data_IF_870062234584
#
_entry.id   IF_870062234584
#
_cell.length_a   1.000
_cell.length_b   1.000
_cell.length_c   1.000
_cell.angle_alpha   90.00
_cell.angle_beta   90.00
_cell.angle_gamma   90.00
#
_symmetry.space_group_name_H-M   'P 1'
#
loop_
_entity.id
_entity.type
_entity.pdbx_description
1 polymer ?
#
# COMPACT_ATOMS: atom_id res chain seq x y z
N UNK A 1 -1.52 17.27 -10.68
CA UNK A 1 -1.11 17.97 -9.66
C UNK A 1 0.46 16.63 -9.21
N UNK A 2 1.39 17.61 -9.00
CA UNK A 2 2.60 16.60 -8.86
C UNK A 2 2.70 16.26 -7.17
N UNK A 3 2.65 14.64 -6.74
CA UNK A 3 3.02 14.24 -5.11
C UNK A 3 4.01 13.51 -4.94
N UNK A 4 4.46 13.66 -4.17
CA UNK A 4 6.34 12.87 -3.61
C UNK A 4 5.50 11.74 -2.90
N UNK A 5 5.85 10.19 -3.20
CA UNK A 5 5.56 8.97 -2.90
C UNK A 5 5.27 8.94 -1.01
N UNK A 6 5.92 9.57 -0.33
CA UNK A 6 5.53 10.10 1.20
C UNK A 6 4.14 10.56 1.50
N UNK A 7 3.92 12.18 0.63
CA UNK A 7 2.94 12.75 0.19
C UNK A 7 1.54 11.72 -0.14
N UNK A 8 1.75 10.71 -1.26
CA UNK A 8 0.33 10.18 -1.31
C UNK A 8 0.73 9.33 -0.08
N UNK A 9 1.67 8.11 0.32
CA UNK A 9 1.70 7.33 1.81
C UNK A 9 1.22 8.15 2.99
N UNK A 10 0.78 9.59 3.19
CA UNK A 10 0.62 10.28 4.07
C UNK A 10 -0.90 10.33 4.01
N UNK A 11 -1.62 10.57 2.72
CA UNK A 11 -2.88 10.61 2.52
C UNK A 11 -3.49 8.93 2.74
N UNK A 12 -2.80 8.07 2.31
CA UNK A 12 -3.18 6.89 2.48
C UNK A 12 -3.44 5.98 3.93
N UNK A 13 -2.33 6.75 4.77
CA UNK A 13 -2.02 6.55 5.83
C UNK A 13 -3.03 7.28 7.17
N UNK A 14 -3.84 8.05 6.31
CA UNK A 14 -5.18 9.17 6.67
C UNK A 14 -6.28 8.09 6.50
N UNK A 15 -6.34 7.81 5.48
CA UNK A 15 -7.54 6.76 5.24
C UNK A 15 -7.75 5.82 5.80
N UNK A 16 -6.52 4.80 6.28
CA UNK A 16 -6.12 3.82 7.59
C UNK A 16 -6.80 4.10 8.70
N UNK A 17 -6.34 5.40 9.06
CA UNK A 17 -6.84 5.95 10.42
C UNK A 17 -8.05 6.68 10.24
N UNK A 18 -9.15 6.18 9.94
CA UNK A 18 -10.62 6.81 9.95
C UNK A 18 -10.45 8.01 9.42
N UNK A 19 -9.24 8.90 8.73
CA UNK A 19 -9.43 10.16 8.18
C UNK A 19 -8.85 11.16 8.92
N UNK A 20 -8.26 10.46 10.08
CA UNK A 20 -7.14 11.58 10.99
C UNK A 20 -5.25 11.28 9.88
N UNK A 21 -5.64 12.38 9.48
CA UNK A 21 -4.24 12.85 8.73
C UNK A 21 -2.93 13.18 9.88
N UNK A 22 -1.58 12.34 9.83
CA UNK A 22 -0.82 12.75 10.99
C UNK A 22 0.53 12.97 10.16
N UNK A 23 1.36 14.33 10.40
CA UNK A 23 2.61 14.21 9.96
C UNK A 23 3.75 12.87 9.77
N UNK A 24 4.24 12.68 8.96
CA UNK A 24 5.09 11.67 8.83
C UNK A 24 6.35 11.75 9.69
N UNK A 25 7.20 11.11 10.71
CA UNK A 25 8.34 11.01 11.18
C UNK A 25 9.03 10.29 10.84
N UNK A 26 10.00 11.17 10.25
CA UNK A 26 11.38 10.10 9.74
C UNK A 26 12.24 10.04 11.09
N UNK A 27 12.66 10.98 12.23
CA UNK A 27 13.30 10.32 12.95
C UNK A 27 12.95 10.39 14.33
N UNK A 28 12.53 9.38 14.89
CA UNK A 28 11.89 9.17 16.40
C UNK A 28 12.40 9.46 17.50
N UNK A 29 13.93 9.48 17.81
CA UNK A 29 14.35 9.98 18.87
C UNK A 29 15.81 10.11 18.53
N UNK A 30 16.49 11.20 18.99
CA UNK A 30 18.35 10.75 19.06
C UNK A 30 18.79 11.15 20.14
N UNK A 31 19.44 9.88 20.45
CA UNK A 31 20.11 8.98 21.44
C UNK A 31 21.95 9.18 21.58
N UNK A 32 22.53 9.46 22.92
CA UNK A 32 23.78 9.54 22.97
C UNK A 32 24.04 8.77 24.27
N UNK A 33 25.50 7.97 23.83
CA UNK A 33 25.72 7.16 24.95
C UNK A 33 25.05 6.32 25.75
N UNK A 34 23.37 5.88 24.72
CA UNK A 34 22.18 5.05 25.37
C UNK A 34 21.48 6.16 25.76
N UNK A 35 21.51 7.11 25.68
CA UNK A 35 20.24 7.77 26.79
C UNK A 35 19.62 8.66 25.97
N UNK A 36 18.67 9.02 25.28
CA UNK A 36 17.55 9.43 24.56
C UNK A 36 17.81 11.31 24.87
N UNK A 37 18.00 11.82 24.49
CA UNK A 37 18.41 13.31 24.17
C UNK A 37 17.15 14.12 23.45
N UNK A 38 16.33 13.53 22.52
CA UNK A 38 15.49 13.82 22.07
C UNK A 38 14.52 13.03 21.21
N UNK A 39 13.17 13.45 21.64
CA UNK A 39 12.68 12.59 21.37
C UNK A 39 11.41 13.52 20.09
N UNK A 40 11.06 12.96 19.27
CA UNK A 40 9.65 13.39 18.29
C UNK A 40 8.31 12.68 18.31
N UNK A 41 7.56 14.08 18.42
CA UNK A 41 6.36 13.38 18.19
C UNK A 41 5.62 13.66 16.83
N UNK A 42 4.60 12.80 16.85
CA UNK A 42 3.65 12.62 15.65
C UNK A 42 2.76 13.59 16.06
N UNK A 43 2.65 15.03 14.52
CA UNK A 43 1.79 15.93 15.07
C UNK A 43 0.32 15.60 13.92
N UNK A 44 -0.87 16.38 14.64
CA UNK A 44 -2.26 15.89 13.49
C UNK A 44 -1.82 17.39 12.68
N UNK A 45 -1.91 16.70 11.46
CA UNK A 45 -2.12 18.04 10.19
C UNK A 45 -3.71 18.00 10.21
N UNK A 46 -4.77 16.88 10.27
CA UNK A 46 -6.59 17.13 10.05
C UNK A 46 -6.68 15.92 10.83
N UNK A 47 -8.06 16.23 11.44
CA UNK A 47 -8.73 15.40 12.46
C UNK A 47 -9.46 14.84 11.73
N UNK A 48 -9.75 15.37 10.37
CA UNK A 48 -10.86 14.45 9.32
C UNK A 48 -10.28 14.92 8.11
N UNK A 49 -10.38 14.48 7.06
CA UNK A 49 -9.92 14.43 5.73
C UNK A 49 -11.54 14.56 4.45
N UNK A 50 -12.22 13.78 5.13
CA UNK A 50 -13.67 13.91 4.72
C UNK A 50 -14.89 13.50 5.33
N UNK A 51 -15.94 13.21 5.34
CA UNK A 51 -17.09 12.57 6.15
C UNK A 51 -16.79 11.28 6.31
N UNK A 52 -17.92 10.85 6.85
CA UNK A 52 -17.73 9.24 7.40
C UNK A 52 -18.06 8.34 6.40
N UNK A 53 -19.10 8.78 5.82
CA UNK A 53 -19.96 8.01 4.77
C UNK A 53 -19.01 8.10 3.37
N UNK A 54 -18.08 9.16 3.30
CA UNK A 54 -16.93 9.28 2.15
C UNK A 54 -16.02 8.20 2.85
N UNK A 55 -15.77 8.40 3.83
CA UNK A 55 -14.62 6.99 4.59
C UNK A 55 -14.88 5.58 3.83
N UNK A 56 -16.08 5.54 4.48
CA UNK A 56 -16.62 4.11 4.01
C UNK A 56 -16.69 3.57 2.61
N UNK A 57 -16.93 4.59 1.81
CA UNK A 57 -16.73 4.57 0.29
C UNK A 57 -15.60 4.22 -0.15
N UNK A 58 -14.65 4.73 0.51
CA UNK A 58 -13.67 5.14 -0.14
C UNK A 58 -12.88 3.59 0.13
N UNK A 59 -12.97 3.24 1.70
CA UNK A 59 -12.31 2.00 1.87
C UNK A 59 -12.74 1.00 1.17
N UNK A 60 -13.96 0.62 0.95
CA UNK A 60 -14.76 -0.62 -0.12
C UNK A 60 -14.36 -0.47 -1.18
N UNK A 61 -14.32 0.88 -2.09
CA UNK A 61 -13.40 1.15 -2.79
C UNK A 61 -11.70 0.54 -3.28
N UNK A 62 -11.46 0.84 -2.11
CA UNK A 62 -10.00 0.02 -1.86
C UNK A 62 -10.06 -1.50 -2.06
N UNK A 63 -11.06 -1.71 -0.93
CA UNK A 63 -11.09 -3.41 -1.19
C UNK A 63 -10.91 -3.81 -2.33
N UNK A 64 -12.36 -3.26 -3.01
CA UNK A 64 -13.12 -3.97 -4.59
C UNK A 64 -11.34 -3.80 -5.51
N UNK A 65 -10.59 -2.92 -5.06
CA UNK A 65 -9.10 -2.80 -6.44
C UNK A 65 -8.06 -4.24 -6.38
N UNK A 66 -8.03 -4.54 -4.65
CA UNK A 66 -7.48 -5.88 -4.48
C UNK A 66 -8.63 -6.99 -4.09
N UNK A 67 -9.50 -6.75 -4.28
CA UNK A 67 -10.81 -8.53 -3.59
C UNK A 67 -11.31 -8.79 -4.52
N UNK A 68 -11.70 -7.81 -5.55
CA UNK A 68 -12.80 -8.08 -6.47
C UNK A 68 -12.13 -8.60 -7.77
N UNK A 69 -12.06 -10.37 -7.73
CA UNK A 69 -11.43 -10.67 -8.95
C UNK A 69 -12.05 -10.51 -10.44
N UNK A 70 -13.15 -9.97 -11.12
CA UNK A 70 -13.40 -9.30 -12.20
C UNK A 70 -13.02 -8.04 -12.37
N UNK A 71 -12.76 -6.94 -11.29
CA UNK A 71 -12.93 -5.68 -11.72
C UNK A 71 -11.48 -5.36 -11.56
N UNK A 72 -11.19 -5.50 -10.26
CA UNK A 72 -9.91 -5.34 -9.79
C UNK A 72 -8.25 -5.22 -10.00
N UNK A 73 -8.06 -3.97 -10.27
CA UNK A 73 -6.94 -3.98 -10.54
C UNK A 73 -5.38 -4.83 -9.77
N UNK A 74 -5.50 -5.01 -8.62
CA UNK A 74 -4.63 -5.67 -8.33
C UNK A 74 -4.89 -6.79 -7.41
N UNK A 75 -5.73 -7.49 -7.71
CA UNK A 75 -6.89 -8.65 -7.61
C UNK A 75 -6.07 -10.54 -8.65
N UNK A 76 -6.46 -11.22 -8.18
CA UNK A 76 -5.57 -12.16 -8.96
C UNK A 76 -6.28 -12.42 -10.79
N UNK A 77 -5.94 -12.50 -11.42
CA UNK A 77 -6.92 -12.65 -12.57
C UNK A 77 -5.94 -13.54 -13.61
N UNK A 78 -6.93 -14.22 -14.62
CA UNK A 78 -6.98 -15.40 -15.19
C UNK A 78 -6.28 -14.59 -16.63
N UNK A 79 -4.90 -15.44 -17.00
CA UNK A 79 -4.68 -15.07 -18.40
C UNK A 79 -4.22 -16.11 -19.01
N UNK A 80 -5.05 -16.40 -20.32
CA UNK A 80 -4.79 -17.26 -21.24
C UNK A 80 -4.55 -18.61 -20.54
N UNK A 81 -6.13 -18.71 -19.65
CA UNK A 81 -5.99 -20.15 -18.89
C UNK A 81 -4.71 -20.61 -17.57
N UNK A 82 -4.02 -19.64 -17.54
CA UNK A 82 -2.86 -19.70 -16.18
C UNK A 82 -3.54 -18.35 -15.31
N UNK A 83 -3.27 -18.97 -13.96
CA UNK A 83 -3.83 -17.83 -12.75
C UNK A 83 -2.62 -17.30 -12.54
N UNK A 84 -2.19 -15.96 -13.00
CA UNK A 84 -1.65 -15.53 -12.87
C UNK A 84 -1.44 -15.00 -11.14
N UNK A 85 -0.28 -15.86 -10.47
CA UNK A 85 -0.11 -15.26 -9.21
C UNK A 85 -0.53 -13.71 -8.07
N UNK A 86 -1.60 -13.78 -7.74
CA UNK A 86 -1.16 -12.67 -6.70
C UNK A 86 -0.83 -11.25 -7.18
N UNK A 87 -1.96 -10.49 -7.36
CA UNK A 87 -0.93 -9.15 -7.40
C UNK A 87 -0.91 -8.52 -6.04
N UNK A 88 -1.47 -7.83 -5.39
CA UNK A 88 -1.96 -7.59 -4.13
C UNK A 88 -2.99 -8.24 -3.97
N UNK A 89 -3.54 -9.22 -3.95
CA UNK A 89 -4.04 -9.78 -2.97
C UNK A 89 -2.97 -11.26 -2.07
N UNK A 90 -3.49 -10.54 -0.76
CA UNK A 90 -2.76 -12.06 -0.14
C UNK A 90 -3.93 -12.89 0.71
N UNK A 91 -3.55 -14.28 1.14
CA UNK A 91 -4.50 -14.68 1.33
C UNK A 91 -4.28 -15.12 3.10
N UNK A 92 -2.67 -14.44 3.13
CA UNK A 92 -2.03 -14.48 4.36
C UNK A 92 -2.51 -12.88 5.06
N UNK A 93 -2.53 -12.15 4.19
CA UNK A 93 -2.71 -10.73 5.73
C UNK A 93 -4.17 -9.92 4.65
N UNK A 94 -5.23 -9.30 4.94
CA UNK A 94 -6.02 -8.46 4.12
C UNK A 94 -5.36 -7.33 3.35
N UNK A 95 -5.39 -6.88 2.62
CA UNK A 95 -4.44 -5.27 1.90
C UNK A 95 -5.65 -4.74 1.44
N UNK A 96 -6.42 -3.29 1.85
CA UNK A 96 -6.47 -2.43 0.89
C UNK A 96 -5.79 -1.57 0.28
N UNK A 97 -5.93 -1.39 -0.90
CA UNK A 97 -5.25 0.19 -1.73
C UNK A 97 -5.57 0.37 -3.10
N UNK A 98 -4.72 1.31 -3.72
CA UNK A 98 -4.85 1.42 -5.10
C UNK A 98 -3.80 1.33 -5.80
N UNK A 99 -4.02 0.72 -7.01
CA UNK A 99 -2.75 0.97 -8.28
C UNK A 99 -2.82 2.15 -8.94
N UNK A 100 -1.73 2.81 -9.75
CA UNK A 100 -1.51 3.64 -10.37
C UNK A 100 -0.23 3.76 -11.54
N UNK A 101 -0.93 3.83 -12.83
CA UNK A 101 0.24 3.82 -13.95
C UNK A 101 0.16 5.09 -14.92
N UNK A 102 0.68 6.03 -14.36
CA UNK A 102 1.16 7.15 -15.18
C UNK A 102 2.03 7.27 -16.55
N UNK A 103 2.17 7.72 -17.58
CA UNK A 103 2.68 7.87 -18.43
C UNK A 103 3.89 9.69 -17.69
N UNK A 104 5.57 9.06 -18.39
CA UNK A 104 5.76 9.82 -17.91
C UNK A 104 6.39 10.72 -19.13
N UNK A 105 6.07 12.25 -18.37
CA UNK A 105 6.03 13.51 -19.13
C UNK A 105 7.86 13.87 -19.22
N UNK A 106 8.40 13.92 -20.36
CA UNK A 106 9.67 14.75 -20.87
C UNK A 106 9.06 15.83 -21.69
N UNK A 107 9.69 17.11 -21.42
CA UNK A 107 10.14 17.92 -22.35
C UNK A 107 8.91 18.34 -22.48
N UNK A 108 7.83 18.25 -21.87
CA UNK A 108 6.71 18.55 -22.19
C UNK A 108 5.66 17.85 -23.10
N UNK A 109 6.29 16.60 -22.82
CA UNK A 109 5.50 15.61 -24.08
C UNK A 109 5.37 14.53 -23.19
N UNK A 110 4.22 13.41 -23.22
CA UNK A 110 4.08 12.08 -22.74
C UNK A 110 4.47 11.18 -23.64
N UNK A 111 5.37 10.06 -23.32
CA UNK A 111 5.58 9.30 -23.58
C UNK A 111 5.12 8.06 -23.50
N UNK A 112 4.34 7.16 -24.51
CA UNK A 112 3.73 6.07 -24.48
C UNK A 112 4.11 4.79 -23.59
N UNK A 113 5.52 4.56 -24.36
CA UNK A 113 6.80 3.84 -23.89
C UNK A 113 7.40 3.73 -22.86
N UNK A 114 7.23 4.81 -22.06
CA UNK A 114 7.49 5.27 -20.54
C UNK A 114 6.60 5.34 -19.77
N UNK A 115 6.77 4.52 -18.37
CA UNK A 115 5.71 4.09 -17.56
C UNK A 115 6.38 4.70 -16.15
N UNK A 116 5.63 5.52 -15.17
CA UNK A 116 5.63 5.09 -13.66
C UNK A 116 4.66 4.51 -12.89
N UNK A 117 4.85 2.87 -12.26
CA UNK A 117 4.15 2.28 -11.59
C UNK A 117 3.69 2.71 -10.44
N UNK A 118 3.03 2.45 -9.77
CA UNK A 118 2.51 2.65 -7.81
C UNK A 118 1.52 1.77 -7.34
N UNK A 119 1.66 1.22 -6.34
CA UNK A 119 0.58 0.58 -5.56
C UNK A 119 1.07 1.27 -4.44
N UNK A 120 -0.05 1.72 -3.69
CA UNK A 120 -0.08 2.34 -2.09
C UNK A 120 -1.30 1.31 -1.28
N UNK A 121 -0.98 1.24 -0.20
CA UNK A 121 -2.18 0.79 0.71
C UNK A 121 -1.97 0.41 1.76
N UNK A 122 -2.55 -0.51 2.55
CA UNK A 122 -2.04 -0.31 4.27
C UNK A 122 -2.65 -1.70 4.50
N UNK A 123 -2.16 -2.56 5.68
CA UNK A 123 -2.75 -3.26 6.28
C UNK A 123 -2.16 -3.85 7.50
N UNK A 124 -2.90 -4.53 8.27
CA UNK A 124 -4.20 -5.26 8.00
C UNK A 124 -5.90 -4.71 7.91
N UNK A 125 -6.13 -5.04 6.63
CA UNK A 125 -7.27 -3.84 6.34
C UNK A 125 -8.53 -3.60 7.25
N UNK A 126 -8.96 -4.63 7.92
CA UNK A 126 -9.79 -5.25 9.01
C UNK A 126 -9.21 -3.82 10.33
N UNK A 127 -7.92 -3.94 10.87
CA UNK A 127 -7.35 -3.27 11.87
C UNK A 127 -6.38 -3.09 11.32
N UNK A 128 -6.06 -1.71 10.51
CA UNK A 128 -4.90 -1.22 9.65
C UNK A 128 -3.58 -1.01 11.14
N UNK A 129 -2.54 -1.21 10.56
CA UNK A 129 -1.55 -1.10 11.14
C UNK A 129 -0.25 -0.35 10.77
N UNK A 130 -0.22 -0.95 9.34
CA UNK A 130 0.85 0.16 8.10
C UNK A 130 0.06 -0.09 7.20
N UNK A 131 0.90 1.18 6.99
CA UNK A 131 0.86 1.80 5.19
C UNK A 131 2.36 1.87 4.35
N UNK A 132 1.92 1.05 3.29
CA UNK A 132 2.90 0.92 2.72
C UNK A 132 2.92 1.58 0.81
N UNK A 133 3.70 2.39 0.30
CA UNK A 133 3.67 2.40 -0.89
C UNK A 133 4.64 1.29 -2.07
N UNK A 134 5.09 1.22 -2.73
CA UNK A 134 5.50 0.80 -3.83
C UNK A 134 5.71 1.55 -5.33
N UNK A 135 6.74 2.14 -5.50
CA UNK A 135 6.86 3.24 -6.79
C UNK A 135 8.38 2.24 -7.93
N UNK A 136 7.43 2.09 -8.99
CA UNK A 136 8.94 1.78 -10.03
C UNK A 136 8.90 2.94 -11.26
N UNK A 137 9.99 3.65 -11.68
CA UNK A 137 10.27 4.09 -12.51
C UNK A 137 10.86 3.55 -13.40
N UNK A 138 10.23 3.87 -14.88
CA UNK A 138 10.65 2.72 -16.24
C UNK A 138 11.50 1.68 -16.63
N UNK A 139 9.87 0.77 -16.23
CA UNK A 139 10.10 -0.28 -16.07
C UNK A 139 11.05 -1.11 -17.58
N UNK A 140 11.55 -1.70 -17.27
CA UNK A 140 12.52 -2.19 -18.45
C UNK A 140 11.48 -2.73 -19.20
N UNK A 141 10.94 -3.91 -19.14
CA UNK A 141 10.10 -4.67 -20.02
C UNK A 141 9.14 -4.09 -20.81
N UNK A 142 9.40 -3.91 -21.90
CA UNK A 142 8.51 -3.33 -23.16
C UNK A 142 7.23 -4.23 -23.19
N UNK A 143 5.75 -3.67 -22.76
CA UNK A 143 4.82 -4.27 -23.39
C UNK A 143 3.46 -4.71 -22.22
N UNK A 144 4.14 -4.59 -21.12
CA UNK A 144 3.21 -5.24 -19.85
C UNK A 144 3.48 -4.38 -18.66
N UNK A 145 2.74 -3.16 -18.51
CA UNK A 145 2.50 -2.41 -17.41
C UNK A 145 1.53 -2.64 -16.25
N UNK A 146 1.70 -3.77 -15.67
CA UNK A 146 0.50 -3.86 -14.88
C UNK A 146 1.13 -3.68 -13.06
N UNK A 147 0.39 -2.48 -12.60
CA UNK A 147 1.50 -1.76 -11.64
C UNK A 147 0.58 -2.70 -10.16
N UNK A 148 -0.21 -3.84 -10.44
CA UNK A 148 -0.90 -4.56 -9.20
C UNK A 148 -0.10 -5.69 -9.20
N UNK A 149 0.52 -6.33 -10.71
CA UNK A 149 1.78 -7.38 -10.58
C UNK A 149 3.07 -6.67 -10.24
N UNK A 150 3.70 -5.83 -10.50
CA UNK A 150 4.87 -5.55 -9.95
C UNK A 150 5.17 -4.49 -8.84
N UNK A 151 4.13 -3.74 -8.99
CA UNK A 151 4.19 -2.81 -7.21
C UNK A 151 3.16 -3.37 -6.07
N UNK A 152 2.26 -3.64 -6.80
CA UNK A 152 1.16 -5.13 -5.67
C UNK A 152 1.71 -5.99 -5.22
N UNK A 153 2.80 -7.03 -5.54
CA UNK A 153 3.49 -7.90 -5.39
C UNK A 153 4.32 -7.94 -4.47
N UNK A 154 5.02 -6.51 -5.01
CA UNK A 154 6.01 -6.12 -3.48
C UNK A 154 5.55 -5.54 -2.18
N UNK A 155 4.42 -4.72 -2.48
CA UNK A 155 3.51 -4.32 -1.17
C UNK A 155 2.69 -5.81 -0.51
N UNK A 156 2.20 -7.06 -0.91
CA UNK A 156 1.77 -7.76 -0.41
C UNK A 156 2.97 -8.91 -0.23
N UNK A 157 4.20 -9.09 -0.38
CA UNK A 157 6.14 -9.64 0.41
C UNK A 157 5.68 -8.77 1.52
N UNK A 158 5.65 -7.81 1.66
CA UNK A 158 5.93 -6.87 2.67
C UNK A 158 5.26 -7.07 3.88
N UNK A 159 4.01 -6.67 3.18
CA UNK A 159 2.78 -7.14 4.53
C UNK A 159 2.79 -8.84 5.13
N UNK A 160 3.16 -9.78 4.26
CA UNK A 160 3.44 -11.29 4.65
C UNK A 160 4.27 -11.09 5.43
N UNK A 161 5.31 -10.31 5.07
CA UNK A 161 6.49 -10.54 6.33
C UNK A 161 6.72 -9.96 7.82
N UNK A 162 6.37 -8.44 6.94
CA UNK A 162 5.56 -7.40 8.67
C UNK A 162 5.05 -8.49 9.34
N UNK A 163 4.04 -8.72 8.90
CA UNK A 163 2.80 -9.33 9.89
C UNK A 163 3.20 -10.86 10.21
N UNK A 164 3.98 -11.42 9.84
CA UNK A 164 4.97 -12.67 10.51
C UNK A 164 5.98 -12.53 11.55
N UNK A 165 6.72 -11.30 11.19
CA UNK A 165 7.55 -10.82 12.38
C UNK A 165 6.88 -10.21 13.37
N UNK A 166 5.56 -9.43 13.28
CA UNK A 166 4.85 -9.45 14.11
C UNK A 166 4.21 -9.67 15.69
N UNK A 167 4.54 -11.28 15.29
CA UNK A 167 4.25 -12.09 15.79
C UNK A 167 2.27 -12.29 16.18
N UNK A 168 1.69 -11.54 15.07
CA UNK A 168 0.26 -11.81 14.89
C UNK A 168 -0.41 -12.61 14.46
N UNK A 169 0.42 -13.19 13.75
CA UNK A 169 0.09 -14.60 12.89
C UNK A 169 0.93 -15.64 12.97
N UNK A 170 0.71 -16.77 13.05
CA UNK A 170 1.10 -18.03 13.43
C UNK A 170 1.04 -18.68 12.25
N UNK A 171 2.02 -19.76 11.81
CA UNK A 171 2.36 -20.82 11.15
C UNK A 171 1.04 -21.94 11.39
N UNK A 172 0.31 -22.13 11.02
CA UNK A 172 -0.58 -23.27 10.96
C UNK A 172 -0.58 -23.99 9.76
N UNK A 173 -0.07 -25.35 9.42
CA UNK A 173 -0.15 -26.28 8.69
C UNK A 173 0.28 -25.48 7.16
N UNK A 174 1.50 -24.80 7.49
CA UNK A 174 2.30 -24.12 6.19
C UNK A 174 1.28 -22.57 5.67
N UNK A 175 0.28 -22.16 6.30
CA UNK A 175 -0.37 -20.88 6.20
C UNK A 175 -0.67 -19.95 7.53
N UNK A 176 -0.09 -18.93 7.26
CA UNK A 176 0.10 -17.65 8.47
C UNK A 176 -1.74 -17.70 8.73
N UNK A 177 -1.99 -17.46 9.80
CA UNK A 177 -3.07 -17.69 10.78
C UNK A 177 -3.16 -16.18 11.87
N UNK A 178 -3.90 -15.69 11.74
CA UNK A 178 -3.91 -14.44 12.67
C UNK A 178 -4.04 -15.03 14.23
N UNK A 179 -3.35 -14.91 15.03
CA UNK A 179 -3.71 -15.14 16.53
C UNK A 179 -5.10 -14.26 17.07
N UNK A 180 -6.05 -15.22 17.11
CA UNK A 180 -6.98 -14.37 17.89
C UNK A 180 -6.69 -14.24 19.73
N UNK A 181 -7.09 -12.83 19.36
CA UNK A 181 -6.51 -12.17 21.01
C UNK A 181 -7.65 -12.88 22.15
#
# INVERSE_FOLDING_TARGET
>A
VEMSPLQVATFYNAIANDGKMIAPVLVKEVRKDGDVIERFESKVIRNSICSSSTMENIKTCLHDVVWDNNLGTASVYKWKGHIAKYKAQSQLVPIAGKTGTAQVMENGRYYSNKHRMSFVGYFPEDAPQYSCICVIHGPRNKGLYDAGMDCGSVVRHIAEKTMAYTNEYVLQNGNLVFKNK
#
